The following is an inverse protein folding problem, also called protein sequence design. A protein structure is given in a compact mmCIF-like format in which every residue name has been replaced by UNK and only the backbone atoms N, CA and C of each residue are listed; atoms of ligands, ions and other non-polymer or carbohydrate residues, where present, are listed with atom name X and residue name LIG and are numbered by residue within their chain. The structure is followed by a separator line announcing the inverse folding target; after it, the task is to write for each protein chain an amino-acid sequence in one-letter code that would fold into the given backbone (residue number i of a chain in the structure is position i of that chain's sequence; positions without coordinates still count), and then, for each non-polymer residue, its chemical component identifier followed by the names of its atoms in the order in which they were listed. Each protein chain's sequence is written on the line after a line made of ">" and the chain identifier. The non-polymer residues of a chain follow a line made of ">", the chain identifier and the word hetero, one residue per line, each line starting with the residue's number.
data_IF_296424905583
#
_entry.id   IF_296424905583
#
_cell.length_a   1.000
_cell.length_b   1.000
_cell.length_c   1.000
_cell.angle_alpha   90.00
_cell.angle_beta   90.00
_cell.angle_gamma   90.00
#
_symmetry.space_group_name_H-M   'P 1'
#
loop_
_entity.id
_entity.type
_entity.pdbx_description
1 polymer ?
#
# COMPACT_ATOMS: atom_id res chain seq x y z
N UNK A 1 6.92 1.46 -29.03
CA UNK A 1 6.57 2.96 -29.10
C UNK A 1 6.25 3.01 -27.74
N UNK A 2 4.84 2.83 -27.41
CA UNK A 2 3.86 3.06 -26.32
C UNK A 2 4.76 2.46 -25.10
N UNK A 3 4.80 1.15 -25.23
CA UNK A 3 5.59 0.44 -24.38
C UNK A 3 6.41 0.88 -23.71
N UNK A 4 7.65 1.43 -25.16
CA UNK A 4 8.79 2.08 -24.94
C UNK A 4 8.92 3.19 -23.70
N UNK A 5 7.76 3.96 -24.57
CA UNK A 5 7.11 5.18 -23.68
C UNK A 5 7.41 5.63 -22.23
N UNK A 6 6.13 4.21 -21.78
CA UNK A 6 5.83 4.07 -20.19
C UNK A 6 6.88 2.79 -19.35
N UNK A 7 8.00 2.87 -20.19
CA UNK A 7 8.99 1.72 -19.81
C UNK A 7 9.60 2.46 -18.58
N UNK A 8 10.47 1.44 -17.51
CA UNK A 8 11.56 1.89 -16.74
C UNK A 8 12.42 2.26 -16.74
N UNK A 9 12.67 2.09 -17.92
CA UNK A 9 14.43 2.41 -18.63
C UNK A 9 14.57 3.84 -18.18
N UNK A 10 15.25 4.29 -17.90
CA UNK A 10 16.20 5.93 -18.03
C UNK A 10 15.83 6.96 -19.05
N UNK A 11 15.28 8.05 -18.60
CA UNK A 11 15.40 8.42 -19.45
C UNK A 11 15.83 9.12 -21.46
N UNK A 12 17.76 8.94 -20.76
CA UNK A 12 18.61 8.74 -21.46
C UNK A 12 18.54 8.20 -23.03
N UNK A 13 17.88 6.33 -22.31
CA UNK A 13 18.09 5.31 -22.67
C UNK A 13 16.58 5.21 -23.42
N UNK A 14 15.61 5.51 -22.89
CA UNK A 14 14.33 5.80 -23.15
C UNK A 14 14.24 6.76 -24.85
N UNK A 15 14.70 7.99 -24.30
CA UNK A 15 15.50 8.99 -25.91
C UNK A 15 16.18 8.08 -26.97
N UNK A 16 16.91 7.79 -26.74
CA UNK A 16 17.83 6.91 -27.59
C UNK A 16 17.05 5.70 -28.50
N UNK A 17 16.19 4.82 -27.55
CA UNK A 17 15.28 4.19 -28.38
C UNK A 17 14.55 4.97 -28.72
N UNK A 18 13.25 5.65 -28.38
CA UNK A 18 12.51 6.56 -29.26
C UNK A 18 13.51 7.42 -30.62
N UNK A 19 14.31 7.35 -30.62
CA UNK A 19 15.00 8.61 -31.73
C UNK A 19 15.34 7.32 -32.61
N UNK A 20 16.10 6.26 -32.47
CA UNK A 20 16.99 5.05 -33.08
C UNK A 20 15.60 4.21 -33.78
N UNK A 21 14.80 3.71 -33.09
CA UNK A 21 13.97 2.62 -33.66
C UNK A 21 12.66 3.26 -34.17
N UNK A 22 11.77 4.43 -33.49
CA UNK A 22 10.94 4.97 -33.69
C UNK A 22 11.09 6.79 -34.62
N UNK A 23 12.60 6.84 -34.39
CA UNK A 23 12.56 8.26 -35.21
C UNK A 23 12.00 9.50 -34.71
N UNK A 24 11.38 9.26 -33.53
CA UNK A 24 11.06 10.35 -32.67
C UNK A 24 12.01 11.28 -31.49
N UNK A 25 12.29 12.48 -32.94
CA UNK A 25 13.49 13.48 -32.30
C UNK A 25 12.50 14.72 -31.25
N UNK A 26 13.16 14.54 -29.90
CA UNK A 26 13.21 15.39 -28.96
C UNK A 26 13.58 16.73 -29.00
N UNK A 27 12.52 17.67 -28.73
CA UNK A 27 12.95 18.94 -28.49
C UNK A 27 13.24 19.35 -27.54
N UNK A 28 14.26 20.13 -27.08
CA UNK A 28 14.63 20.66 -25.51
C UNK A 28 13.72 20.71 -24.69
N UNK A 29 12.85 21.47 -25.32
CA UNK A 29 11.41 21.66 -24.28
C UNK A 29 10.67 20.19 -23.91
N UNK A 30 10.65 19.36 -24.36
CA UNK A 30 9.87 17.95 -24.61
C UNK A 30 10.73 17.57 -23.63
N UNK A 31 12.14 17.38 -23.90
CA UNK A 31 12.82 16.51 -22.96
C UNK A 31 12.97 16.77 -21.48
N UNK A 32 12.48 18.41 -21.09
CA UNK A 32 12.76 18.62 -19.87
C UNK A 32 11.04 18.52 -19.34
N UNK A 33 10.07 18.27 -20.22
CA UNK A 33 8.73 17.77 -19.84
C UNK A 33 8.69 16.46 -19.07
N UNK A 34 9.28 15.85 -19.91
CA UNK A 34 9.57 14.40 -19.63
C UNK A 34 10.49 13.73 -18.59
N UNK A 35 11.27 14.77 -18.50
CA UNK A 35 12.33 14.34 -16.84
C UNK A 35 11.32 14.66 -16.07
N UNK A 36 10.85 15.57 -15.44
CA UNK A 36 9.86 16.29 -14.65
C UNK A 36 8.86 15.05 -14.44
N UNK A 37 7.82 14.64 -15.27
CA UNK A 37 7.18 13.85 -15.12
C UNK A 37 7.59 12.09 -14.68
N UNK A 38 9.00 12.11 -14.98
CA UNK A 38 9.78 10.63 -14.46
C UNK A 38 9.70 10.47 -13.02
N UNK A 39 10.64 11.76 -12.49
CA UNK A 39 11.10 12.13 -11.10
C UNK A 39 9.09 12.20 -10.39
N UNK A 40 8.01 12.41 -11.24
CA UNK A 40 7.03 12.35 -10.58
C UNK A 40 6.06 11.35 -10.68
N UNK A 41 6.43 10.44 -11.58
CA UNK A 41 5.91 8.72 -11.26
C UNK A 41 6.30 8.20 -10.74
N UNK A 42 8.43 8.27 -10.32
CA UNK A 42 8.54 7.94 -9.47
C UNK A 42 8.15 7.88 -8.32
N UNK A 43 7.93 9.44 -7.70
CA UNK A 43 7.28 9.80 -6.53
C UNK A 43 6.37 9.15 -6.01
N UNK A 44 5.34 9.52 -7.30
CA UNK A 44 4.10 8.29 -6.96
C UNK A 44 4.05 6.61 -6.58
N UNK A 45 4.92 6.34 -7.15
CA UNK A 45 5.28 4.45 -7.05
C UNK A 45 5.98 4.23 -5.50
N UNK A 46 6.67 5.36 -5.02
CA UNK A 46 7.26 5.32 -4.12
C UNK A 46 6.43 5.59 -2.84
N UNK A 47 5.43 6.31 -2.88
CA UNK A 47 4.40 6.84 -2.28
C UNK A 47 3.44 5.31 -1.87
N UNK A 48 2.86 5.08 -3.00
CA UNK A 48 1.97 3.83 -3.51
C UNK A 48 2.63 2.46 -2.61
N UNK A 49 3.92 2.34 -2.64
CA UNK A 49 4.53 1.65 -2.67
C UNK A 49 4.39 1.40 -0.84
N UNK A 50 4.69 2.34 -0.10
CA UNK A 50 5.09 2.31 1.43
C UNK A 50 3.34 2.40 1.98
N UNK A 51 2.16 3.05 1.30
CA UNK A 51 0.85 3.23 1.55
C UNK A 51 0.60 1.56 1.54
N UNK A 52 0.86 0.88 0.28
CA UNK A 52 0.30 -0.48 -0.18
C UNK A 52 1.08 -1.28 1.07
N UNK A 53 2.64 -1.29 1.62
CA UNK A 53 2.91 -2.00 2.70
C UNK A 53 2.35 -1.26 4.45
N UNK A 54 2.10 -0.48 3.96
CA UNK A 54 1.22 -0.04 5.70
C UNK A 54 0.24 -0.67 6.06
N UNK A 55 -0.62 -0.89 4.68
CA UNK A 55 -2.22 -1.12 4.53
C UNK A 55 -1.78 -2.81 4.68
N UNK A 56 -0.94 -3.52 4.51
CA UNK A 56 -0.46 -4.88 4.11
C UNK A 56 0.38 -5.65 5.95
N UNK A 57 0.75 -4.59 6.74
CA UNK A 57 1.07 -5.18 7.41
C UNK A 57 -0.20 -4.68 8.40
N UNK A 58 -0.61 -3.69 8.64
CA UNK A 58 -1.81 -4.01 9.48
C UNK A 58 -3.45 -4.43 9.41
N UNK A 59 -3.51 -5.06 8.14
CA UNK A 59 -4.10 -6.35 7.67
C UNK A 59 -3.93 -7.44 8.57
N UNK A 60 -2.65 -7.79 8.34
CA UNK A 60 -1.22 -8.97 8.68
C UNK A 60 -1.87 -8.91 10.27
N UNK A 61 -1.53 -8.18 10.86
CA UNK A 61 -2.28 -7.94 12.45
C UNK A 61 -3.77 -8.42 12.86
N UNK A 62 -4.84 -7.95 11.85
CA UNK A 62 -5.67 -8.13 12.06
C UNK A 62 -6.32 -9.45 12.00
N UNK A 63 -5.67 -9.92 10.43
CA UNK A 63 -5.66 -11.43 10.43
C UNK A 63 -5.13 -12.33 11.89
N UNK A 64 -4.15 -12.51 11.94
CA UNK A 64 -3.55 -12.53 13.63
C UNK A 64 -4.68 -12.74 14.59
N UNK A 65 -5.19 -11.77 15.10
CA UNK A 65 -6.18 -10.96 15.76
C UNK A 65 -7.31 -12.23 15.61
N UNK A 66 -7.80 -11.62 14.59
CA UNK A 66 -8.97 -12.59 14.03
C UNK A 66 -8.61 -14.23 14.74
N UNK A 67 -7.67 -14.89 13.91
CA UNK A 67 -6.92 -16.12 14.01
C UNK A 67 -6.86 -16.28 15.84
N UNK A 68 -6.83 -15.58 16.53
CA UNK A 68 -6.63 -16.23 17.99
C UNK A 68 -7.75 -15.66 18.85
N UNK A 69 -8.92 -14.96 18.67
CA UNK A 69 -9.94 -14.51 18.20
C UNK A 69 -10.75 -15.62 18.33
N UNK A 70 -10.98 -16.27 17.25
CA UNK A 70 -11.67 -17.72 16.78
C UNK A 70 -11.26 -18.79 17.63
N UNK A 71 -9.84 -18.57 18.62
CA UNK A 71 -9.35 -19.66 18.84
C UNK A 71 -9.77 -19.51 20.72
N UNK A 72 -10.91 -18.75 20.74
CA UNK A 72 -11.16 -18.23 22.31
C UNK A 72 -10.40 -17.34 23.44
N UNK A 73 -9.13 -16.87 22.89
CA UNK A 73 -8.19 -16.36 23.19
C UNK A 73 -8.33 -15.07 23.68
N UNK A 74 -8.46 -14.33 24.75
CA UNK A 74 -8.55 -12.96 25.42
C UNK A 74 -7.98 -11.69 24.98
N UNK A 75 -8.03 -10.57 25.12
CA UNK A 75 -7.55 -8.78 24.37
C UNK A 75 -6.02 -9.46 25.40
N UNK A 76 -5.83 -9.73 26.07
CA UNK A 76 -4.38 -9.73 26.90
C UNK A 76 -3.94 -11.11 26.45
N UNK A 77 -4.37 -12.15 26.24
CA UNK A 77 -2.91 -13.29 25.70
C UNK A 77 -3.06 -12.94 24.32
N UNK A 78 -3.64 -12.44 23.39
CA UNK A 78 -3.45 -11.74 22.46
C UNK A 78 -2.60 -10.44 22.28
N UNK A 79 -2.60 -9.61 22.41
CA UNK A 79 -1.14 -8.82 23.32
C UNK A 79 -0.26 -9.16 23.44
N UNK A 80 -0.16 -9.99 24.23
CA UNK A 80 1.09 -11.09 25.14
C UNK A 80 1.20 -12.18 23.49
N UNK A 81 0.70 -12.53 23.24
CA UNK A 81 1.14 -13.86 21.45
C UNK A 81 1.51 -12.67 21.14
N UNK A 82 1.46 -11.27 20.72
CA UNK A 82 1.99 -10.51 19.25
C UNK A 82 2.89 -9.35 20.07
N UNK A 83 3.57 -9.68 20.97
CA UNK A 83 4.39 -8.58 21.58
C UNK A 83 3.50 -7.64 21.22
N UNK A 84 2.15 -7.11 21.06
CA UNK A 84 1.74 -5.35 21.15
C UNK A 84 1.02 -5.37 22.36
N UNK A 85 0.68 -3.73 22.11
CA UNK A 85 0.17 -3.41 23.74
C UNK A 85 -1.49 -3.88 23.25
N UNK A 86 -2.09 -4.13 24.88
CA UNK A 86 -3.49 -4.17 24.88
C UNK A 86 -4.50 -2.70 24.14
N UNK A 87 -4.00 -1.98 24.23
CA UNK A 87 -4.08 -0.48 23.65
C UNK A 87 -4.56 -0.63 22.13
N UNK A 88 -3.64 -1.36 21.81
CA UNK A 88 -3.26 -1.57 20.31
C UNK A 88 -4.41 -2.76 19.63
N UNK A 89 -4.38 -4.13 20.47
CA UNK A 89 -5.38 -4.92 20.07
C UNK A 89 -6.85 -4.74 20.66
N UNK A 90 -7.14 -3.93 21.40
CA UNK A 90 -8.83 -3.88 21.90
C UNK A 90 -9.14 -3.52 20.59
N UNK A 91 -9.23 -2.11 20.08
CA UNK A 91 -10.07 -1.82 19.31
C UNK A 91 -10.60 -2.70 17.90
N UNK A 92 -9.17 -3.74 17.43
CA UNK A 92 -9.44 -4.56 16.78
C UNK A 92 -9.89 -5.97 16.71
N UNK A 93 -10.24 -6.30 18.35
CA UNK A 93 -10.76 -7.04 18.58
C UNK A 93 -12.05 -6.75 19.02
N UNK A 94 -12.40 -5.58 19.23
CA UNK A 94 -13.78 -4.88 19.35
C UNK A 94 -14.63 -5.27 17.58
N UNK A 95 -14.10 -4.29 16.90
CA UNK A 95 -14.47 -4.52 15.56
C UNK A 95 -14.28 -5.84 15.25
N UNK A 96 -13.17 -7.25 15.40
CA UNK A 96 -13.70 -8.77 14.82
C UNK A 96 -15.01 -8.64 15.49
N UNK A 97 -15.20 -8.22 16.67
CA UNK A 97 -16.20 -9.48 17.06
C UNK A 97 -17.48 -8.51 16.49
N UNK A 98 -18.13 -7.99 15.73
CA UNK A 98 -19.08 -7.12 15.73
C UNK A 98 -19.00 -7.46 13.92
N UNK A 99 -18.05 -8.34 13.03
CA UNK A 99 -17.75 -8.81 11.84
C UNK A 99 -18.42 -10.32 12.31
N UNK A 100 -18.55 -11.18 12.87
CA UNK A 100 -19.31 -12.58 12.92
C UNK A 100 -20.36 -12.82 12.17
N UNK A 101 -20.01 -13.79 11.41
CA UNK A 101 -19.56 -15.00 11.45
C UNK A 101 -18.35 -14.75 10.14
N UNK A 102 -18.32 -14.07 9.68
CA UNK A 102 -17.64 -13.85 8.01
C UNK A 102 -15.98 -13.10 8.90
N UNK A 103 -16.20 -12.65 9.70
CA UNK A 103 -14.29 -12.25 10.38
C UNK A 103 -13.40 -11.25 8.76
N UNK A 104 -14.42 -10.67 7.99
CA UNK A 104 -13.69 -9.95 6.99
C UNK A 104 -12.69 -8.91 6.99
N UNK A 105 -11.48 -9.42 6.90
CA UNK A 105 -10.21 -8.58 7.67
C UNK A 105 -10.34 -7.43 6.67
N UNK A 106 -10.76 -7.03 5.35
CA UNK A 106 -10.20 -5.80 4.31
C UNK A 106 -11.76 -4.61 5.49
N UNK A 107 -12.85 -5.83 5.33
CA UNK A 107 -14.15 -4.51 6.13
C UNK A 107 -13.55 -4.23 7.36
N UNK A 108 -12.93 -4.95 8.24
CA UNK A 108 -12.21 -4.88 9.36
C UNK A 108 -11.30 -3.78 9.05
N UNK A 109 -10.47 -3.76 8.49
CA UNK A 109 -9.30 -2.66 8.50
C UNK A 109 -10.29 -1.11 8.02
N UNK A 110 -11.17 -1.43 6.76
CA UNK A 110 -11.95 -0.18 6.41
C UNK A 110 -12.76 0.71 8.00
N UNK A 111 -13.24 -0.48 8.77
CA UNK A 111 -13.59 0.30 9.90
C UNK A 111 -12.64 0.98 10.81
N UNK A 112 -11.73 0.53 10.91
CA UNK A 112 -10.89 1.15 12.21
C UNK A 112 -10.28 2.35 11.24
N UNK A 113 -10.24 2.45 10.23
CA UNK A 113 -9.46 3.62 9.12
C UNK A 113 -10.78 4.79 9.39
N UNK A 114 -11.69 3.98 8.90
CA UNK A 114 -12.82 5.20 9.38
C UNK A 114 -13.08 5.91 10.69
N UNK A 115 -12.80 5.08 11.65
CA UNK A 115 -12.71 5.64 13.09
C UNK A 115 -11.32 6.68 13.20
N UNK A 116 -10.30 6.23 12.39
CA UNK A 116 -9.62 7.47 13.07
C UNK A 116 -9.52 8.63 12.13
N UNK A 117 -10.69 8.43 11.50
CA UNK A 117 -10.52 9.61 10.56
C UNK A 117 -11.96 10.86 10.98
N UNK A 118 -12.60 10.12 12.34
CA UNK A 118 -13.26 10.57 13.02
C UNK A 118 -13.00 11.36 14.46
N UNK A 119 -12.07 10.93 14.35
CA UNK A 119 -11.47 10.97 15.80
C UNK A 119 -10.32 12.43 15.77
#
# INVERSE_FOLDING_TARGET
>A
MLEELFSKSEFIEKKKILEEDYGLKMSMELEGRMSEMCNVSDYWEEVATEEGKEIGERQKIISQVVKKLQKDKSVAEIADDLEEKEEVIAPIYEAALSMKPDYDVEKIYELLEKNKKLA
#
